data_IF_982032797527
#
_entry.id   IF_982032797527
#
_cell.length_a   1.000
_cell.length_b   1.000
_cell.length_c   1.000
_cell.angle_alpha   90.00
_cell.angle_beta   90.00
_cell.angle_gamma   90.00
#
_symmetry.space_group_name_H-M   'P 1'
#
loop_
_entity.id
_entity.type
_entity.pdbx_description
1 polymer ?
#
# COMPACT_ATOMS: atom_id res chain seq x y z
N UNK A 1 1.78 -6.04 -12.17
CA UNK A 1 0.57 -4.92 -12.08
C UNK A 1 0.52 -4.28 -13.39
N UNK A 2 -0.59 -3.87 -13.45
CA UNK A 2 -1.16 -2.83 -14.72
C UNK A 2 -0.13 -1.83 -15.01
N UNK A 3 0.46 -1.48 -14.84
CA UNK A 3 1.61 -0.14 -15.16
C UNK A 3 2.26 -0.75 -15.90
N UNK A 4 3.25 -1.42 -15.19
CA UNK A 4 4.35 -3.16 -15.90
C UNK A 4 3.57 -3.20 -17.43
N UNK A 5 2.01 -3.24 -17.65
CA UNK A 5 1.74 -4.02 -18.81
C UNK A 5 1.57 -2.70 -19.73
N UNK A 6 1.80 -1.59 -19.47
CA UNK A 6 1.68 -0.32 -20.23
C UNK A 6 2.93 0.34 -20.47
N UNK A 7 4.05 -0.20 -19.46
CA UNK A 7 5.35 0.05 -19.88
C UNK A 7 6.14 -0.87 -21.06
N UNK A 8 5.59 -1.67 -21.14
CA UNK A 8 6.28 -3.01 -22.05
C UNK A 8 5.12 -2.80 -23.61
N UNK A 9 4.03 -1.84 -22.91
CA UNK A 9 3.07 -1.74 -24.57
C UNK A 9 3.62 -0.12 -25.22
N UNK A 10 3.74 0.51 -24.55
CA UNK A 10 3.75 1.84 -24.99
C UNK A 10 5.15 2.28 -24.24
N UNK A 11 5.49 3.24 -25.24
CA UNK A 11 6.70 4.25 -25.20
C UNK A 11 6.49 5.48 -23.68
N UNK A 12 5.98 4.97 -22.67
CA UNK A 12 6.01 5.99 -21.91
C UNK A 12 6.95 6.56 -20.85
N UNK A 13 7.66 7.55 -20.00
CA UNK A 13 7.38 7.86 -18.74
C UNK A 13 6.85 7.66 -17.74
N UNK A 14 7.08 6.87 -16.89
CA UNK A 14 6.20 7.13 -15.34
C UNK A 14 7.17 7.95 -14.50
N UNK A 15 6.26 8.68 -13.86
CA UNK A 15 7.08 9.43 -12.16
C UNK A 15 5.69 8.81 -11.17
N UNK A 16 6.23 8.56 -10.42
CA UNK A 16 5.58 7.82 -8.99
C UNK A 16 5.28 9.25 -8.31
N UNK A 17 3.88 9.42 -7.72
CA UNK A 17 3.83 10.27 -6.59
C UNK A 17 3.10 9.85 -5.68
N UNK A 18 3.55 9.84 -4.44
CA UNK A 18 3.25 9.52 -2.90
C UNK A 18 2.11 10.65 -2.63
N UNK A 19 1.19 9.78 -2.33
CA UNK A 19 0.24 10.20 -1.32
C UNK A 19 -0.14 9.68 -0.58
N UNK A 20 -0.62 10.55 1.10
CA UNK A 20 -0.61 10.44 2.04
C UNK A 20 -2.41 10.56 1.92
N UNK A 21 -3.05 9.49 2.26
CA UNK A 21 -4.20 9.19 2.06
C UNK A 21 -5.12 9.68 3.47
N UNK A 22 -4.44 9.60 4.37
CA UNK A 22 -4.86 9.47 6.03
C UNK A 22 -3.27 10.00 6.96
N UNK A 23 -2.83 11.44 6.96
CA UNK A 23 -1.69 11.62 7.36
C UNK A 23 -2.02 11.37 8.54
N UNK A 24 -2.84 12.17 9.09
CA UNK A 24 -3.70 11.77 10.58
C UNK A 24 -3.75 10.53 11.06
N UNK A 25 -3.59 9.58 10.49
CA UNK A 25 -3.26 8.20 11.25
C UNK A 25 -1.90 7.98 12.68
N UNK A 26 -2.12 7.70 13.62
CA UNK A 26 -1.72 7.54 14.52
C UNK A 26 -0.23 6.56 14.24
N UNK A 27 0.96 6.52 15.13
CA UNK A 27 1.75 5.49 14.27
C UNK A 27 1.45 4.24 14.75
N UNK A 28 0.57 3.73 15.79
CA UNK A 28 0.15 2.76 15.81
C UNK A 28 -0.78 1.62 14.97
N UNK A 29 -0.88 3.12 14.38
CA UNK A 29 -2.28 2.58 13.28
C UNK A 29 -3.43 3.30 14.25
N UNK A 30 -4.94 2.85 13.06
CA UNK A 30 -5.86 2.81 13.59
C UNK A 30 -7.11 1.28 12.53
N UNK A 31 -7.58 1.10 13.21
CA UNK A 31 -8.34 -0.06 13.27
C UNK A 31 -9.54 0.31 12.24
N UNK A 32 -9.86 -0.47 11.03
CA UNK A 32 -10.45 -0.26 9.88
C UNK A 32 -12.21 0.09 10.67
N UNK A 33 -12.65 -0.47 11.51
CA UNK A 33 -14.10 0.04 12.61
C UNK A 33 -14.18 1.51 12.63
N UNK A 34 -12.99 1.94 13.48
CA UNK A 34 -12.69 3.16 13.90
C UNK A 34 -12.41 4.28 12.70
N UNK A 35 -11.48 4.06 11.53
CA UNK A 35 -11.81 4.51 10.54
C UNK A 35 -13.06 4.91 9.99
N UNK A 36 -13.38 4.07 9.68
CA UNK A 36 -15.37 4.15 9.05
C UNK A 36 -16.90 4.48 9.97
N UNK A 37 -15.70 4.37 11.01
CA UNK A 37 -16.62 4.82 12.28
C UNK A 37 -18.17 5.61 11.52
N UNK A 38 -19.41 6.03 11.82
CA UNK A 38 -20.44 7.01 11.21
C UNK A 38 -20.24 7.02 9.50
N UNK A 39 -20.02 6.32 9.14
CA UNK A 39 -19.79 6.00 7.17
C UNK A 39 -20.92 4.53 7.14
N UNK A 40 -21.32 4.93 5.70
CA UNK A 40 -22.24 3.41 5.26
C UNK A 40 -21.22 2.58 4.21
N UNK A 41 -20.63 1.80 5.87
CA UNK A 41 -19.13 1.25 5.18
C UNK A 41 -19.58 -0.39 5.61
N UNK A 42 -19.56 -1.16 4.78
CA UNK A 42 -19.45 -2.84 4.74
C UNK A 42 -18.40 -3.15 4.09
N UNK A 43 -17.75 -3.72 6.27
CA UNK A 43 -16.31 -3.93 5.87
C UNK A 43 -15.82 -5.32 4.77
N UNK A 44 -17.10 -6.53 4.37
CA UNK A 44 -16.53 -7.87 4.02
C UNK A 44 -17.18 -7.45 2.65
N UNK A 45 -18.27 -6.58 2.52
CA UNK A 45 -18.55 -6.39 0.91
C UNK A 45 -17.02 -5.56 0.16
N UNK A 46 -16.40 -4.77 0.87
CA UNK A 46 -15.81 -3.64 0.58
C UNK A 46 -14.50 -5.01 0.29
N UNK A 47 -14.13 -5.66 1.22
CA UNK A 47 -13.07 -6.64 0.99
C UNK A 47 -12.73 -7.78 -0.05
N UNK A 48 -14.48 -8.06 0.14
CA UNK A 48 -14.95 -9.37 -1.33
C UNK A 48 -14.91 -8.50 -2.81
N UNK A 49 -15.09 -7.59 -2.08
CA UNK A 49 -14.57 -6.94 -3.87
C UNK A 49 -13.47 -6.60 -4.15
N UNK A 50 -12.36 -6.24 -3.54
CA UNK A 50 -11.05 -5.99 -3.41
C UNK A 50 -10.52 -7.06 -4.08
N UNK A 51 -10.60 -8.07 -3.27
CA UNK A 51 -10.17 -9.73 -3.11
C UNK A 51 -10.25 -10.30 -4.77
N UNK A 52 -11.67 -10.01 -5.34
CA UNK A 52 -11.96 -10.56 -6.52
C UNK A 52 -11.35 -9.98 -7.94
N UNK A 53 -10.80 -8.07 -7.39
CA UNK A 53 -10.34 -7.94 -8.50
C UNK A 53 -9.04 -7.76 -8.73
N UNK A 54 -8.21 -8.07 -7.19
CA UNK A 54 -6.52 -8.59 -7.03
C UNK A 54 -6.73 -10.11 -7.23
N UNK A 55 -7.84 -11.39 -7.43
CA UNK A 55 -7.53 -12.63 -7.69
C UNK A 55 -7.29 -12.46 -9.49
N UNK A 56 -8.72 -11.97 -10.04
CA UNK A 56 -8.43 -11.34 -11.40
C UNK A 56 -7.37 -10.70 -12.22
N UNK A 57 -5.99 -10.31 -10.46
CA UNK A 57 -5.02 -9.94 -11.52
C UNK A 57 -3.87 -10.85 -11.36
N UNK A 58 -3.94 -11.72 -10.26
CA UNK A 58 -3.29 -12.53 -9.72
C UNK A 58 -2.66 -11.98 -8.94
N UNK A 59 -3.07 -11.20 -8.13
CA UNK A 59 -1.95 -10.70 -6.94
C UNK A 59 -2.48 -11.14 -5.73
N UNK A 60 -1.49 -11.09 -4.50
CA UNK A 60 -2.03 -11.41 -2.99
C UNK A 60 -2.74 -9.99 -2.37
N UNK A 61 -3.55 -10.68 -1.88
CA UNK A 61 -4.03 -9.66 -0.88
C UNK A 61 -5.02 -10.11 0.30
N UNK A 62 -4.24 -9.66 1.22
CA UNK A 62 -5.25 -9.82 2.52
C UNK A 62 -6.14 -9.56 2.91
N UNK A 63 -6.80 -9.92 3.97
CA UNK A 63 -7.78 -9.44 4.78
C UNK A 63 -7.17 -8.43 6.33
N UNK A 64 -7.64 -6.61 6.13
CA UNK A 64 -6.40 -5.96 6.63
C UNK A 64 -7.74 -5.83 7.77
N UNK A 65 -7.17 -5.55 9.30
CA UNK A 65 -8.10 -5.12 10.15
C UNK A 65 -7.55 -3.63 10.47
N UNK A 66 -6.82 -3.35 10.38
CA UNK A 66 -6.12 -1.86 10.62
C UNK A 66 -5.77 -1.02 8.72
N UNK A 67 -5.68 -0.03 9.31
CA UNK A 67 -5.09 0.70 8.88
C UNK A 67 -3.43 1.62 9.72
N UNK A 68 -2.74 1.72 8.71
CA UNK A 68 -1.19 2.46 9.39
C UNK A 68 -0.84 3.85 8.66
N UNK A 69 -0.13 4.37 9.69
CA UNK A 69 0.20 5.57 8.55
C UNK A 69 1.64 5.39 7.89
N UNK A 70 1.59 5.93 7.03
CA UNK A 70 2.31 5.86 5.60
C UNK A 70 3.01 6.37 5.12
N UNK A 71 3.01 7.68 5.90
CA UNK A 71 4.45 8.65 5.56
C UNK A 71 5.65 8.25 5.69
N UNK A 72 6.15 7.49 6.86
CA UNK A 72 7.72 7.06 6.39
C UNK A 72 7.74 6.08 5.35
N UNK A 73 7.16 5.41 5.38
CA UNK A 73 7.22 4.44 3.59
C UNK A 73 6.90 5.07 2.95
N UNK A 74 6.36 6.14 2.43
CA UNK A 74 6.77 7.57 1.31
C UNK A 74 7.71 8.21 1.07
N UNK A 75 7.80 8.67 2.46
CA UNK A 75 9.34 9.11 2.17
C UNK A 75 10.51 8.25 1.81
N UNK A 76 10.47 6.93 2.66
CA UNK A 76 11.51 5.99 1.88
C UNK A 76 11.35 5.60 0.20
N UNK A 77 10.56 5.28 -0.32
CA UNK A 77 9.84 4.98 -1.10
C UNK A 77 10.51 6.39 -2.35
N UNK A 78 9.91 7.50 -1.72
CA UNK A 78 10.70 8.91 -2.59
C UNK A 78 12.43 8.89 -2.26
N UNK A 79 12.76 8.55 -1.05
CA UNK A 79 14.39 8.59 -1.45
C UNK A 79 14.92 7.27 -2.67
N UNK A 80 14.19 6.11 -2.17
CA UNK A 80 14.73 5.02 -3.07
C UNK A 80 14.73 5.18 -4.96
N UNK A 81 14.02 5.93 -5.12
CA UNK A 81 13.99 6.84 -6.53
C UNK A 81 15.25 7.22 -7.11
N UNK A 82 15.95 7.66 -6.44
CA UNK A 82 17.31 7.69 -6.38
C UNK A 82 18.08 6.96 -6.17
N UNK A 83 18.24 5.84 -6.19
CA UNK A 83 19.01 4.78 -5.61
C UNK A 83 18.83 4.18 -7.09
N UNK A 84 20.01 3.15 -7.41
CA UNK A 84 20.19 1.97 -8.55
C UNK A 84 19.00 1.06 -8.15
N UNK A 85 18.07 0.56 -8.93
CA UNK A 85 17.17 -0.34 -8.65
C UNK A 85 16.04 -0.45 -7.25
N UNK A 86 16.12 1.04 -6.80
CA UNK A 86 14.93 1.85 -5.93
C UNK A 86 13.46 1.22 -6.26
N UNK A 87 13.37 0.81 -7.65
CA UNK A 87 11.74 0.44 -7.98
C UNK A 87 10.92 -0.68 -7.17
N UNK A 88 12.13 -1.58 -6.78
CA UNK A 88 11.80 -2.73 -6.26
C UNK A 88 10.97 -2.64 -4.66
N UNK A 89 11.49 -1.40 -4.20
CA UNK A 89 10.83 -1.02 -2.82
C UNK A 89 9.14 -0.79 -2.63
N UNK A 90 8.46 -0.23 -3.43
CA UNK A 90 7.29 -0.07 -3.95
C UNK A 90 6.44 -1.67 -3.78
N UNK A 91 7.22 -2.22 -4.22
CA UNK A 91 6.32 -3.94 -4.87
C UNK A 91 6.54 -4.52 -2.59
N UNK A 92 7.99 -4.11 -2.37
CA UNK A 92 8.34 -4.54 -1.35
C UNK A 92 6.88 -3.92 0.04
N UNK A 93 6.92 -2.43 0.06
CA UNK A 93 6.10 -1.89 0.88
C UNK A 93 4.46 -2.23 0.84
N UNK A 94 3.99 -2.60 -0.44
CA UNK A 94 2.88 -2.95 -1.02
C UNK A 94 2.53 -4.66 -0.64
N UNK A 95 3.48 -5.58 -0.10
CA UNK A 95 3.72 -6.57 0.09
C UNK A 95 3.49 -6.35 1.65
N UNK A 96 4.57 -6.06 2.28
CA UNK A 96 4.52 -5.78 3.75
C UNK A 96 2.98 -5.19 4.14
N UNK A 97 2.11 -4.55 3.62
CA UNK A 97 1.27 -3.62 3.76
C UNK A 97 -0.08 -4.09 3.60
N UNK A 98 -0.37 -4.34 2.43
CA UNK A 98 -1.65 -5.44 1.95
C UNK A 98 -1.76 -6.59 1.93
N UNK A 99 -0.34 -7.58 2.05
CA UNK A 99 -0.74 -8.94 2.35
C UNK A 99 -0.11 -9.53 3.54
N UNK A 100 1.38 -8.85 4.30
CA UNK A 100 1.49 -9.20 5.95
C UNK A 100 0.79 -8.59 6.54
N UNK A 101 0.24 -7.42 6.15
CA UNK A 101 -0.40 -6.67 7.30
C UNK A 101 0.34 -5.78 8.21
N UNK A 102 1.50 -5.98 8.31
CA UNK A 102 2.57 -5.28 8.94
C UNK A 102 2.27 -3.52 8.77
N UNK A 103 2.68 -3.12 10.23
CA UNK A 103 2.69 -1.36 10.31
C UNK A 103 4.03 -0.51 9.42
N UNK A 104 3.63 -0.43 8.57
CA UNK A 104 4.66 0.45 7.81
C UNK A 104 4.96 1.82 8.23
N UNK A 105 4.13 2.36 9.51
CA UNK A 105 4.58 3.64 10.31
C UNK A 105 5.97 3.12 10.80
N UNK A 106 6.43 1.80 11.30
CA UNK A 106 6.81 1.42 12.29
C UNK A 106 8.48 1.20 11.56
N UNK A 107 9.21 1.99 12.22
CA UNK A 107 11.00 2.02 11.19
C UNK A 107 11.73 0.85 11.39
N UNK A 108 11.39 -0.48 12.50
CA UNK A 108 11.58 -1.55 12.35
C UNK A 108 11.76 -2.67 11.24
N UNK A 109 10.07 -2.32 11.15
CA UNK A 109 9.31 -3.24 9.76
C UNK A 109 9.63 -2.79 8.54
N UNK A 110 10.32 -0.97 7.85
CA UNK A 110 10.70 -0.63 7.20
C UNK A 110 12.18 -0.72 7.14
N UNK A 111 12.99 -0.99 8.02
CA UNK A 111 14.17 -1.60 7.95
C UNK A 111 14.12 -3.34 7.32
N UNK A 112 12.82 -3.89 7.43
CA UNK A 112 12.85 -5.56 7.11
C UNK A 112 12.52 -5.55 5.54
N UNK A 113 12.42 -4.18 5.14
CA UNK A 113 11.43 -4.64 3.75
C UNK A 113 12.94 -4.13 2.50
#
# INVERSE_FOLDING_TARGET
>A
MRIEKLKQKFDIEIKLVHFPLHPDTPTEGRSMADLFAGRDYDPEASYNRMKAMMDGEGLPYSKRTHTYNSRLAQELGAWAETQPGGEAIHDALYTAYFVDGKNVGDTDVLLEV
#
